data_IF_442213875268
#
_entry.id   IF_442213875268
#
_cell.length_a   1.000
_cell.length_b   1.000
_cell.length_c   1.000
_cell.angle_alpha   90.00
_cell.angle_beta   90.00
_cell.angle_gamma   90.00
#
_symmetry.space_group_name_H-M   'P 1'
#
loop_
_entity.id
_entity.type
_entity.pdbx_description
1 polymer ?
#
# COMPACT_ATOMS: atom_id res chain seq x y z
N UNK A 1 22.44 1.30 -14.08
CA UNK A 1 21.96 1.77 -12.41
C UNK A 1 21.57 0.75 -11.51
N UNK A 2 22.03 1.32 -10.83
CA UNK A 2 22.10 0.11 -9.14
C UNK A 2 20.47 -0.32 -8.77
N UNK A 3 20.40 -0.92 -8.86
CA UNK A 3 18.79 -1.14 -7.84
C UNK A 3 18.39 -0.36 -6.68
N UNK A 4 17.51 0.05 -6.99
CA UNK A 4 16.77 0.51 -5.92
C UNK A 4 17.22 -0.47 -4.42
N UNK A 5 17.19 -0.05 -3.25
CA UNK A 5 17.16 -1.12 -1.75
C UNK A 5 15.50 -1.59 -1.75
N UNK A 6 15.78 -2.50 -1.88
CA UNK A 6 14.09 -3.68 -1.78
C UNK A 6 13.34 -3.47 -0.27
N UNK A 7 12.14 -2.94 -0.72
CA UNK A 7 10.83 -3.04 0.08
C UNK A 7 10.78 -4.49 0.98
N UNK A 8 10.82 -4.14 2.39
CA UNK A 8 10.38 -5.54 2.90
C UNK A 8 9.30 -6.14 2.46
N UNK A 9 9.08 -7.91 2.56
CA UNK A 9 7.70 -8.42 2.22
C UNK A 9 7.58 -9.25 3.42
N UNK A 10 6.04 -9.45 3.81
CA UNK A 10 5.76 -10.33 4.61
C UNK A 10 4.97 -11.53 3.92
N UNK A 11 5.49 -12.48 3.46
CA UNK A 11 4.73 -13.28 3.13
C UNK A 11 3.38 -14.03 4.08
N UNK A 12 2.26 -14.09 3.49
CA UNK A 12 0.65 -14.38 3.91
C UNK A 12 0.89 -14.61 5.76
N UNK A 13 0.36 -13.10 6.00
CA UNK A 13 0.51 -12.63 7.42
C UNK A 13 -0.86 -13.63 8.02
N UNK A 14 -1.11 -14.25 9.06
CA UNK A 14 -2.28 -14.85 9.81
C UNK A 14 -2.89 -13.55 10.85
N UNK A 15 -4.24 -13.81 11.25
CA UNK A 15 -5.01 -13.26 12.00
C UNK A 15 -4.06 -12.88 13.65
N UNK A 16 -3.74 -13.72 13.76
CA UNK A 16 -2.64 -13.51 15.04
C UNK A 16 -1.30 -12.69 14.67
N UNK A 17 -0.65 -12.69 13.57
CA UNK A 17 0.31 -11.94 13.52
C UNK A 17 0.62 -10.79 13.28
N UNK A 18 -1.13 -10.05 12.87
CA UNK A 18 -1.37 -8.45 12.44
C UNK A 18 -1.40 -8.11 13.68
N UNK A 19 -2.18 -8.88 14.71
CA UNK A 19 -2.76 -8.22 15.91
C UNK A 19 -4.02 -7.85 15.97
N UNK A 20 -4.52 -7.24 17.20
CA UNK A 20 -6.12 -7.00 17.34
C UNK A 20 -6.41 -5.57 16.73
N UNK A 21 -5.49 -4.47 16.65
CA UNK A 21 -5.42 -3.10 16.02
C UNK A 21 -4.48 -2.91 14.42
N UNK A 22 -5.70 -1.82 14.19
CA UNK A 22 -4.46 -1.52 12.77
C UNK A 22 -3.21 -0.95 13.52
N UNK A 23 -3.08 -0.40 14.81
CA UNK A 23 -1.68 0.85 14.95
C UNK A 23 -0.73 -0.43 15.39
N UNK A 24 -1.67 -1.53 16.18
CA UNK A 24 -0.04 -2.48 16.26
C UNK A 24 -0.02 -3.35 15.38
N UNK A 25 -0.44 -3.62 13.99
CA UNK A 25 -0.24 -3.97 12.60
C UNK A 25 0.71 -2.82 12.07
N UNK A 26 0.61 -1.73 12.17
CA UNK A 26 1.82 -0.57 11.50
C UNK A 26 2.80 -0.53 12.51
N UNK A 27 2.93 -0.87 14.01
CA UNK A 27 3.97 -0.68 14.78
C UNK A 27 5.09 -1.72 14.03
N UNK A 28 4.29 -3.15 14.21
CA UNK A 28 5.02 -4.55 13.48
C UNK A 28 6.11 -4.31 12.00
N UNK A 29 5.27 -3.64 11.53
CA UNK A 29 5.76 -3.16 10.00
C UNK A 29 7.20 -2.14 10.52
N UNK A 30 6.89 -1.10 11.05
CA UNK A 30 7.98 0.17 11.42
C UNK A 30 8.51 0.64 10.10
N UNK A 31 8.59 0.35 8.81
CA UNK A 31 8.53 0.59 7.62
C UNK A 31 7.86 0.28 6.23
N UNK A 32 8.03 1.22 5.59
CA UNK A 32 7.25 0.53 4.05
C UNK A 32 7.17 -0.43 3.49
N UNK A 33 6.50 -1.50 3.50
CA UNK A 33 6.23 -3.23 3.85
C UNK A 33 5.21 -3.43 2.36
N UNK A 34 5.42 -4.51 1.67
CA UNK A 34 4.92 -5.27 0.84
C UNK A 34 4.45 -6.49 1.68
N UNK A 35 2.58 -6.94 1.58
CA UNK A 35 2.01 -8.26 1.92
C UNK A 35 2.07 -8.43 0.46
N UNK A 36 2.32 -10.01 0.62
CA UNK A 36 2.00 -11.16 -0.37
C UNK A 36 0.70 -12.19 0.37
N UNK A 37 -0.29 -12.28 -0.25
CA UNK A 37 -1.64 -13.40 0.41
C UNK A 37 -1.95 -13.92 -0.68
N UNK A 38 -1.68 -15.79 -0.86
CA UNK A 38 -1.64 -16.49 -1.82
C UNK A 38 -3.08 -16.57 -2.37
N UNK A 39 -3.25 -16.10 -3.51
CA UNK A 39 -4.56 -16.55 -3.98
C UNK A 39 -4.93 -18.43 -3.99
N UNK A 40 -6.28 -18.54 -4.72
CA UNK A 40 -6.41 -19.63 -4.75
C UNK A 40 -5.68 -20.28 -6.12
N UNK A 41 -5.96 -19.07 -7.12
CA UNK A 41 -5.29 -19.37 -8.71
C UNK A 41 -3.93 -18.45 -8.19
N UNK A 42 -3.25 -19.16 -8.12
CA UNK A 42 -1.76 -18.91 -8.02
C UNK A 42 -0.78 -18.08 -9.48
N UNK A 43 -1.62 -18.18 -10.43
CA UNK A 43 -1.07 -17.83 -11.38
C UNK A 43 -1.34 -16.25 -11.45
N UNK A 44 -2.72 -15.94 -11.26
CA UNK A 44 -2.86 -14.64 -11.69
C UNK A 44 -2.51 -13.13 -10.20
N UNK A 45 -2.32 -12.63 -10.21
CA UNK A 45 -1.93 -11.42 -9.58
C UNK A 45 -2.61 -10.17 -9.89
N UNK A 46 -2.91 -9.58 -8.75
CA UNK A 46 -3.82 -8.11 -8.48
C UNK A 46 -2.99 -7.37 -7.36
N UNK A 47 -2.80 -6.34 -7.34
CA UNK A 47 -2.10 -5.39 -6.77
C UNK A 47 -3.17 -4.43 -5.56
N UNK A 48 -2.85 -4.00 -4.65
CA UNK A 48 -3.53 -2.97 -4.02
C UNK A 48 -2.27 -2.01 -3.11
N UNK A 49 -2.60 -1.14 -3.37
CA UNK A 49 -1.68 -0.03 -2.34
C UNK A 49 -2.84 0.75 -1.31
N UNK A 50 -1.69 1.43 -0.16
CA UNK A 50 -2.94 2.41 0.53
C UNK A 50 -1.49 2.95 1.59
N UNK A 51 -1.94 3.86 2.03
CA UNK A 51 -0.94 4.77 2.90
C UNK A 51 -0.10 5.33 1.72
N UNK A 52 -0.60 5.44 0.94
CA UNK A 52 0.51 6.63 0.23
C UNK A 52 0.45 8.38 0.69
N UNK A 53 -0.49 8.66 1.54
CA UNK A 53 -0.63 10.00 2.37
C UNK A 53 -0.70 9.21 3.94
N UNK A 54 -0.32 9.54 4.89
CA UNK A 54 -0.12 8.91 6.45
C UNK A 54 -1.33 8.88 6.94
N UNK A 55 -1.80 9.72 6.25
CA UNK A 55 -3.32 10.44 7.40
C UNK A 55 -5.21 9.97 6.86
N UNK A 56 -4.74 9.07 6.03
CA UNK A 56 -5.75 8.46 5.34
C UNK A 56 -5.91 6.77 5.62
N UNK A 57 -6.46 6.21 6.80
CA UNK A 57 -6.14 4.88 7.09
C UNK A 57 -7.22 4.14 7.04
N UNK A 58 -8.73 4.64 5.78
CA UNK A 58 -9.16 3.94 5.57
C UNK A 58 -8.87 2.21 4.48
N UNK A 59 -7.99 2.22 3.62
CA UNK A 59 -7.11 1.06 2.84
C UNK A 59 -6.83 0.40 3.87
N UNK A 60 -5.75 0.98 4.67
CA UNK A 60 -4.76 0.16 5.93
C UNK A 60 -5.94 -1.21 6.97
N UNK A 61 -6.90 -0.03 7.24
CA UNK A 61 -7.91 -0.54 8.35
C UNK A 61 -8.86 -1.69 7.49
N UNK A 62 -9.31 -0.95 6.39
CA UNK A 62 -9.79 -2.25 5.31
C UNK A 62 -9.01 -3.65 5.06
N UNK A 63 -8.09 -3.69 4.72
CA UNK A 63 -6.87 -4.65 4.66
C UNK A 63 -6.32 -4.97 5.95
N UNK A 64 -6.60 -4.74 7.18
CA UNK A 64 -6.45 -4.96 8.32
C UNK A 64 -6.89 -6.19 9.05
N UNK A 65 -8.68 -5.44 8.69
CA UNK A 65 -9.51 -6.11 8.86
C UNK A 65 -9.90 -7.54 7.78
N UNK A 66 -10.03 -7.25 6.64
CA UNK A 66 -9.51 -8.55 5.64
C UNK A 66 -8.86 -9.37 6.08
N UNK A 67 -7.47 -9.69 6.46
CA UNK A 67 -6.67 -10.46 7.04
C UNK A 67 -7.16 -10.75 7.90
N UNK A 68 -8.01 -10.10 9.34
CA UNK A 68 -8.20 -10.91 10.66
C UNK A 68 -9.42 -11.88 10.34
N UNK A 69 -9.92 -11.45 8.59
CA UNK A 69 -11.02 -12.40 9.06
C UNK A 69 -10.72 -13.89 8.16
N UNK A 70 -9.30 -13.70 8.47
CA UNK A 70 -8.80 -15.12 7.52
C UNK A 70 -9.31 -15.76 6.67
N UNK A 71 -9.51 -14.72 5.54
CA UNK A 71 -10.02 -14.85 4.08
C UNK A 71 -9.04 -15.12 2.90
N UNK A 72 -9.19 -16.02 2.16
CA UNK A 72 -8.03 -16.23 1.37
C UNK A 72 -8.28 -16.08 -0.50
N UNK A 73 -7.88 -14.55 -0.95
CA UNK A 73 -7.81 -14.31 -1.65
C UNK A 73 -8.28 -15.12 -3.10
N UNK A 74 -9.17 -14.56 -4.17
CA UNK A 74 -9.36 -15.72 -5.50
C UNK A 74 -8.19 -15.53 -6.21
N UNK A 75 -7.15 -14.93 -6.19
CA UNK A 75 -5.83 -14.30 -7.28
C UNK A 75 -4.70 -14.38 -5.90
N UNK A 76 -3.52 -13.74 -6.23
CA UNK A 76 -2.13 -13.54 -5.51
C UNK A 76 -2.87 -11.86 -5.19
N UNK A 77 -2.47 -11.19 -3.75
CA UNK A 77 -2.61 -10.17 -3.69
C UNK A 77 -0.59 -9.78 -3.60
N UNK A 78 -0.91 -8.66 -4.02
CA UNK A 78 0.49 -7.97 -3.57
C UNK A 78 -0.06 -6.64 -3.02
N UNK A 79 0.27 -6.41 -1.83
CA UNK A 79 -0.92 -5.14 -0.69
C UNK A 79 0.50 -4.64 -0.44
N UNK A 80 0.94 -3.44 -1.02
CA UNK A 80 1.89 -2.56 -0.51
C UNK A 80 1.09 -1.67 0.60
N UNK A 81 2.24 -0.85 1.62
CA UNK A 81 1.21 -0.30 2.80
C UNK A 81 2.95 0.92 2.80
N UNK A 82 2.56 2.00 2.09
CA UNK A 82 3.91 3.13 2.24
C UNK A 82 4.20 3.89 3.41
N UNK A 83 3.49 5.01 3.56
CA UNK A 83 3.78 6.02 3.83
C UNK A 83 3.58 5.78 5.86
N UNK A 84 4.04 4.44 6.54
CA UNK A 84 3.78 4.19 7.82
C UNK A 84 4.07 5.12 9.19
N UNK A 85 5.25 5.49 8.45
CA UNK A 85 6.24 6.28 9.69
C UNK A 85 5.14 7.48 9.62
N UNK A 86 4.79 8.58 8.54
CA UNK A 86 4.01 9.17 8.70
C UNK A 86 2.32 8.94 9.59
N UNK A 87 1.83 7.45 9.10
CA UNK A 87 0.88 6.91 10.05
C UNK A 87 0.96 7.02 11.75
N UNK A 88 2.29 6.64 11.98
CA UNK A 88 2.93 6.25 13.77
C UNK A 88 3.01 7.61 14.08
N UNK A 89 2.95 8.82 13.01
CA UNK A 89 3.68 9.65 13.54
C UNK A 89 2.51 10.52 14.65
N UNK A 90 2.75 10.88 16.14
CA UNK A 90 1.69 11.16 16.76
C UNK A 90 1.17 12.52 16.13
N UNK A 91 -0.02 12.87 16.24
CA UNK A 91 -1.51 11.93 16.51
C UNK A 91 -1.30 11.19 15.73
N UNK A 92 -1.50 9.73 15.71
CA UNK A 92 -1.59 8.95 14.94
C UNK A 92 -2.91 9.04 13.49
N UNK A 93 -2.30 8.70 12.15
CA UNK A 93 -3.25 9.17 11.17
C UNK A 93 -2.96 10.62 10.72
N UNK A 94 -2.45 11.73 11.55
CA UNK A 94 -2.63 13.02 11.11
C UNK A 94 -1.93 13.76 10.59
N UNK A 95 -0.71 12.90 9.96
CA UNK A 95 0.22 13.78 8.83
C UNK A 95 0.23 13.05 7.78
N UNK A 96 0.19 14.19 6.67
CA UNK A 96 0.14 13.97 5.22
C UNK A 96 1.75 13.01 5.05
N UNK A 97 2.55 13.17 5.09
CA UNK A 97 3.52 13.20 5.09
C UNK A 97 4.72 12.71 6.26
N UNK A 98 5.65 11.86 6.31
CA UNK A 98 6.19 12.27 7.68
C UNK A 98 7.12 13.47 7.64
N UNK A 99 7.46 14.00 8.74
CA UNK A 99 7.93 15.35 8.81
C UNK A 99 9.42 15.56 8.20
N UNK A 100 8.95 16.79 7.42
CA UNK A 100 10.49 16.58 6.37
C UNK A 100 10.42 16.00 5.65
N UNK A 101 9.33 15.65 5.24
CA UNK A 101 9.76 14.42 3.87
C UNK A 101 8.52 15.01 3.13
N UNK A 102 8.90 14.05 1.67
CA UNK A 102 8.38 14.41 1.11
C UNK A 102 6.72 13.80 0.45
N UNK A 103 5.35 14.41 -0.15
CA UNK A 103 4.91 13.37 -0.75
C UNK A 103 4.69 12.17 -1.56
N UNK A 104 4.48 11.24 -0.62
CA UNK A 104 4.71 9.96 -1.39
C UNK A 104 4.12 9.60 -2.51
N UNK A 105 3.02 10.04 -3.00
CA UNK A 105 2.59 9.95 -4.01
C UNK A 105 2.87 10.97 -5.38
N UNK A 106 3.67 11.63 -4.84
CA UNK A 106 4.36 12.82 -6.09
C UNK A 106 5.41 12.28 -6.37
N UNK A 107 6.10 10.76 -5.92
CA UNK A 107 7.46 10.25 -6.07
C UNK A 107 8.11 9.15 -7.18
N UNK A 108 6.33 9.29 -7.53
CA UNK A 108 6.44 8.21 -8.94
C UNK A 108 7.25 8.35 -10.37
N UNK A 109 8.18 9.37 -10.15
CA UNK A 109 8.70 9.66 -11.51
C UNK A 109 10.17 9.85 -11.40
N UNK A 110 11.01 9.40 -12.01
CA UNK A 110 12.19 10.25 -12.43
C UNK A 110 12.48 11.70 -12.16
N UNK A 111 13.65 12.23 -11.02
CA UNK A 111 14.83 11.68 -10.61
C UNK A 111 14.74 10.35 -9.66
N UNK A 112 13.48 9.92 -8.83
CA UNK A 112 13.46 9.33 -7.51
C UNK A 112 14.53 9.87 -6.54
N UNK A 113 14.72 10.71 -6.02
CA UNK A 113 15.29 11.82 -4.98
C UNK A 113 14.41 11.54 -3.48
N UNK A 114 15.97 11.10 -2.80
CA UNK A 114 15.46 11.07 -1.61
C UNK A 114 14.52 9.49 -0.82
N UNK A 115 14.02 9.91 0.09
CA UNK A 115 13.41 8.35 0.68
C UNK A 115 12.76 8.13 0.13
N UNK A 116 11.56 8.99 0.06
CA UNK A 116 10.20 8.80 -0.75
C UNK A 116 10.62 8.54 -2.08
N UNK A 117 11.14 8.92 -2.85
CA UNK A 117 11.69 8.62 -3.93
C UNK A 117 12.15 7.22 -4.09
N UNK A 118 13.24 6.97 -3.41
CA UNK A 118 13.70 5.27 -3.29
C UNK A 118 12.42 4.26 -3.11
N UNK A 119 11.86 4.36 -1.91
CA UNK A 119 10.68 3.91 -1.96
C UNK A 119 9.86 3.78 -2.86
N UNK A 120 9.23 4.98 -3.82
CA UNK A 120 8.33 4.74 -5.14
C UNK A 120 9.45 3.82 -5.81
N UNK A 121 10.59 4.44 -6.34
CA UNK A 121 11.17 3.40 -7.41
C UNK A 121 11.42 2.13 -7.02
N UNK A 122 11.22 1.37 -5.72
CA UNK A 122 11.49 0.26 -5.40
C UNK A 122 10.15 -0.20 -5.95
N UNK A 123 9.17 0.59 -5.13
CA UNK A 123 7.53 -0.23 -5.55
C UNK A 123 7.53 -0.53 -7.12
N UNK A 124 7.79 0.63 -7.71
CA UNK A 124 7.31 0.63 -9.50
C UNK A 124 8.33 -0.83 -9.88
N UNK A 125 9.48 -1.23 -9.42
CA UNK A 125 10.37 -2.44 -9.79
C UNK A 125 9.87 -3.35 -9.03
N UNK A 126 8.86 -3.62 -7.76
CA UNK A 126 8.18 -4.82 -7.93
C UNK A 126 6.88 -4.83 -8.42
N UNK A 127 6.17 -4.08 -8.56
CA UNK A 127 5.41 -3.93 -9.85
C UNK A 127 5.82 -4.31 -11.17
N UNK A 128 6.24 -4.05 -11.64
CA UNK A 128 7.17 -4.69 -12.66
C UNK A 128 7.71 -6.32 -12.72
N UNK A 129 7.98 -6.39 -11.71
CA UNK A 129 8.57 -8.29 -11.01
C UNK A 129 7.18 -8.70 -11.64
N UNK A 130 6.49 -8.47 -10.57
CA UNK A 130 5.36 -8.74 -9.99
C UNK A 130 3.63 -9.02 -11.29
N UNK A 131 4.13 -8.20 -12.25
CA UNK A 131 2.95 -8.26 -13.56
C UNK A 131 1.38 -8.05 -12.83
N UNK A 132 0.62 -6.85 -12.42
CA UNK A 132 -0.59 -7.85 -11.62
C UNK A 132 -1.34 -7.20 -12.49
N UNK A 133 -2.39 -8.09 -12.37
CA UNK A 133 -3.46 -7.19 -13.58
C UNK A 133 -3.96 -6.04 -13.71
N UNK A 134 -4.04 -5.47 -12.12
CA UNK A 134 -4.80 -4.11 -12.18
C UNK A 134 -3.88 -3.93 -10.68
N UNK A 135 -3.55 -2.58 -10.66
CA UNK A 135 -3.40 -2.00 -9.41
C UNK A 135 -4.90 -0.55 -8.48
N UNK A 136 -5.07 -1.49 -7.45
CA UNK A 136 -6.41 -0.32 -6.44
C UNK A 136 -5.38 0.37 -5.48
N UNK A 137 -5.82 1.72 -5.24
CA UNK A 137 -4.85 2.44 -4.83
C UNK A 137 -6.11 3.28 -3.94
N UNK A 138 -6.12 3.02 -2.36
CA UNK A 138 -6.82 3.54 -1.47
C UNK A 138 -6.40 4.61 -0.58
N UNK A 139 -7.44 5.80 -1.01
CA UNK A 139 -7.47 6.94 -0.56
C UNK A 139 -8.43 7.44 0.09
N UNK A 140 -8.36 8.49 1.30
CA UNK A 140 -9.22 9.11 2.21
C UNK A 140 -9.42 11.00 1.33
N UNK A 141 -10.99 10.92 1.15
CA UNK A 141 -11.22 12.77 0.95
C UNK A 141 -10.84 13.17 1.87
N UNK A 142 -10.42 14.80 2.41
CA UNK A 142 -10.35 15.80 2.96
C UNK A 142 -11.89 16.27 3.96
N UNK A 143 -12.82 15.99 2.71
CA UNK A 143 -14.26 16.31 3.24
C UNK A 143 -15.20 15.22 2.79
N UNK A 144 -16.73 15.26 3.31
CA UNK A 144 -17.94 14.08 3.18
C UNK A 144 -18.01 14.92 1.29
N UNK A 145 -17.86 13.23 0.97
CA UNK A 145 -18.11 13.19 -0.06
C UNK A 145 -18.38 11.28 -0.67
N UNK A 146 -19.27 11.78 -1.48
CA UNK A 146 -19.39 9.72 -1.48
C UNK A 146 -18.59 9.22 -2.08
N UNK A 147 -18.59 7.54 -1.97
CA UNK A 147 -17.17 6.63 -2.66
C UNK A 147 -17.01 6.90 -4.03
N UNK A 148 -15.96 7.48 -4.62
CA UNK A 148 -15.52 7.38 -5.79
C UNK A 148 -14.16 6.85 -6.18
N UNK A 149 -14.26 6.64 -7.43
CA UNK A 149 -12.67 6.12 -8.12
C UNK A 149 -12.09 7.23 -9.44
N UNK A 150 -10.80 6.59 -9.08
CA UNK A 150 -10.29 8.11 -10.51
C UNK A 150 -9.19 6.68 -11.09
N UNK A 151 -9.77 6.79 -12.56
CA UNK A 151 -8.69 5.96 -13.86
C UNK A 151 -7.93 6.86 -14.48
N UNK A 152 -7.02 6.24 -14.59
CA UNK A 152 -6.03 6.36 -15.11
C UNK A 152 -6.36 6.60 -16.94
N UNK A 153 -6.77 6.22 -17.23
CA UNK A 153 -7.47 5.89 -18.66
C UNK A 153 -8.95 6.00 -18.83
N UNK A 154 -9.49 6.78 -19.50
CA UNK A 154 -11.17 6.47 -18.98
C UNK A 154 -11.66 5.92 -20.93
N UNK A 155 -12.04 4.67 -20.74
CA UNK A 155 -12.51 3.69 -22.46
C UNK A 155 -13.65 3.32 -22.17
N UNK A 156 -14.57 3.18 -22.97
CA UNK A 156 -15.46 2.38 -22.92
C UNK A 156 -15.74 1.19 -22.32
N UNK A 157 -14.54 0.07 -22.66
CA UNK A 157 -14.68 -1.13 -21.68
C UNK A 157 -14.07 -1.33 -20.74
N UNK A 158 -14.35 -0.51 -20.11
CA UNK A 158 -14.08 -0.23 -18.28
C UNK A 158 -15.30 -0.15 -17.26
N UNK A 159 -16.39 0.08 -18.09
CA UNK A 159 -17.67 0.12 -16.96
C UNK A 159 -18.25 -1.24 -16.93
#
# INVERSE_FOLDING_TARGET
MNLPRPIPRWEAPTPQDVGPTVEDFLVKLGEPTFLWLPGLDATRTRAVCTLLHGNEPSGVRALHRWIREGRQPQVNLLCFIGSIEAALTKPWFSHRCAPDGKDLNRCFRSPFEGPEGTIAQAMLHELHHAQPEALIDFHNTSGRSPAYGVTTLNRETHE
#
